data_IF_320958013751
#
_entry.id   IF_320958013751
#
_cell.length_a   1.000
_cell.length_b   1.000
_cell.length_c   1.000
_cell.angle_alpha   90.00
_cell.angle_beta   90.00
_cell.angle_gamma   90.00
#
_symmetry.space_group_name_H-M   'P 1'
#
loop_
_entity.id
_entity.type
_entity.pdbx_description
1 polymer ?
#
# COMPACT_ATOMS: atom_id res chain seq x y z
N UNK A 1 20.35 -13.76 26.48
CA UNK A 1 20.14 -13.45 24.91
C UNK A 1 18.84 -12.57 24.70
N UNK A 2 18.53 -11.19 23.75
CA UNK A 2 17.42 -11.02 23.15
C UNK A 2 16.88 -11.84 22.48
N UNK A 3 15.04 -12.02 23.11
CA UNK A 3 14.05 -12.46 22.42
C UNK A 3 14.35 -13.16 21.01
N UNK A 4 14.53 -14.30 20.48
CA UNK A 4 14.50 -14.39 19.18
C UNK A 4 13.15 -13.57 18.32
N UNK A 5 11.90 -13.54 18.94
CA UNK A 5 11.61 -12.46 18.20
C UNK A 5 11.75 -11.35 17.70
N UNK A 6 12.58 -10.48 18.37
CA UNK A 6 13.20 -9.17 18.34
C UNK A 6 14.69 -9.27 16.93
N UNK A 7 15.20 -10.19 17.31
CA UNK A 7 15.94 -10.34 16.30
C UNK A 7 15.88 -10.98 14.44
N UNK A 8 14.69 -11.67 14.43
CA UNK A 8 14.02 -12.10 13.58
C UNK A 8 13.95 -10.70 12.42
N UNK A 9 13.12 -10.05 12.47
CA UNK A 9 13.16 -8.42 11.79
C UNK A 9 14.22 -7.96 10.97
N UNK A 10 15.24 -8.40 11.88
CA UNK A 10 16.45 -7.64 10.95
C UNK A 10 17.82 -8.90 10.44
N UNK A 11 17.53 -10.37 10.90
CA UNK A 11 18.06 -11.36 10.30
C UNK A 11 17.32 -11.66 8.94
N UNK A 12 16.27 -11.10 8.46
CA UNK A 12 15.49 -11.52 7.43
C UNK A 12 16.04 -10.39 6.01
N UNK A 13 16.24 -9.13 6.95
CA UNK A 13 17.17 -8.13 5.79
C UNK A 13 18.50 -8.86 5.02
N UNK A 14 19.63 -9.65 6.21
CA UNK A 14 20.79 -10.10 5.82
C UNK A 14 20.43 -11.51 5.34
N UNK A 15 19.50 -12.23 5.45
CA UNK A 15 19.36 -13.40 4.84
C UNK A 15 18.66 -13.13 3.27
N UNK A 16 18.21 -12.18 3.08
CA UNK A 16 17.56 -11.47 1.43
C UNK A 16 18.14 -10.34 1.05
N UNK A 17 19.34 -9.81 1.01
CA UNK A 17 20.29 -8.61 1.03
C UNK A 17 19.97 -7.63 -0.43
N UNK A 18 19.11 -8.63 -1.33
CA UNK A 18 18.63 -8.09 -2.47
C UNK A 18 17.07 -7.52 -2.72
N UNK A 19 16.42 -7.14 -1.60
CA UNK A 19 14.90 -7.04 -1.59
C UNK A 19 14.56 -6.04 -0.62
N UNK A 20 15.19 -4.72 -1.00
CA UNK A 20 14.77 -3.46 -0.74
C UNK A 20 15.25 -2.82 0.46
N UNK A 21 14.32 -2.34 1.12
CA UNK A 21 14.43 -2.18 2.64
C UNK A 21 14.55 -3.76 3.58
N UNK A 22 15.55 -4.14 4.15
CA UNK A 22 16.05 -5.39 5.02
C UNK A 22 15.68 -5.71 6.63
N UNK A 23 15.20 -4.47 6.78
CA UNK A 23 14.39 -4.29 7.84
C UNK A 23 13.01 -4.01 8.25
N UNK A 24 12.25 -4.65 9.53
CA UNK A 24 10.56 -4.44 9.72
C UNK A 24 10.96 -4.16 11.24
N UNK A 25 9.48 -3.99 11.66
CA UNK A 25 9.14 -3.31 13.22
C UNK A 25 8.13 -5.33 13.08
N UNK A 26 8.85 -5.39 14.62
CA UNK A 26 7.82 -6.39 15.11
C UNK A 26 6.58 -5.55 15.89
N UNK A 27 6.47 -4.52 16.29
CA UNK A 27 6.04 -3.65 17.21
C UNK A 27 5.70 -2.04 17.09
N UNK A 28 4.66 -1.55 17.48
CA UNK A 28 5.13 0.08 17.33
C UNK A 28 6.48 0.55 18.24
N UNK A 29 6.62 -0.40 19.29
CA UNK A 29 7.90 0.30 20.67
C UNK A 29 8.89 0.03 19.44
N UNK A 30 8.99 -0.84 18.39
CA UNK A 30 10.63 -1.44 17.83
C UNK A 30 11.10 -0.26 16.66
N UNK A 31 10.02 0.78 16.79
CA UNK A 31 10.65 2.04 15.72
C UNK A 31 11.50 3.17 17.30
N UNK A 32 11.16 3.54 18.33
CA UNK A 32 11.81 4.12 19.69
C UNK A 32 12.57 3.46 20.26
N UNK A 33 12.79 1.91 20.29
CA UNK A 33 13.72 0.76 20.86
C UNK A 33 14.72 1.06 19.83
N UNK A 34 14.90 0.37 18.57
CA UNK A 34 15.88 0.88 17.51
C UNK A 34 15.84 1.96 16.81
N UNK A 35 15.75 3.39 17.87
CA UNK A 35 16.01 4.44 16.99
C UNK A 35 17.10 5.02 16.36
N UNK A 36 17.95 4.80 16.55
CA UNK A 36 19.18 5.03 15.84
C UNK A 36 19.59 4.48 14.31
N UNK A 37 19.02 3.06 14.29
CA UNK A 37 18.90 2.26 13.72
C UNK A 37 17.87 2.23 12.72
N UNK A 38 16.88 2.67 13.03
CA UNK A 38 15.42 2.89 12.50
C UNK A 38 15.51 4.61 11.90
N UNK A 39 15.79 5.36 12.49
CA UNK A 39 16.03 6.45 11.70
C UNK A 39 17.20 6.53 10.29
N UNK A 40 18.27 5.59 10.62
CA UNK A 40 19.47 5.65 9.75
C UNK A 40 18.89 4.95 8.69
N UNK A 41 17.63 4.06 8.63
CA UNK A 41 17.24 3.27 7.37
C UNK A 41 16.08 4.32 6.76
N UNK A 42 15.28 5.19 7.62
CA UNK A 42 14.44 5.80 6.97
C UNK A 42 14.38 6.90 6.23
N UNK A 43 16.21 7.32 7.06
CA UNK A 43 16.69 8.48 6.35
C UNK A 43 17.14 7.83 4.83
N UNK A 44 18.11 7.13 4.88
CA UNK A 44 18.44 6.56 4.22
C UNK A 44 17.46 5.92 2.86
N UNK A 45 16.36 5.82 3.00
CA UNK A 45 14.81 5.53 1.99
C UNK A 45 14.30 6.45 2.12
N UNK A 46 14.34 7.46 2.32
CA UNK A 46 13.33 8.34 1.66
C UNK A 46 13.33 9.69 2.19
N UNK A 47 14.98 9.57 2.68
CA UNK A 47 15.35 11.11 2.96
C UNK A 47 14.82 11.76 3.91
N UNK A 48 14.09 11.29 4.76
CA UNK A 48 13.25 11.52 5.82
C UNK A 48 14.33 11.87 6.91
N UNK A 49 14.44 12.83 7.88
CA UNK A 49 15.42 13.34 9.21
C UNK A 49 14.39 12.80 9.95
N UNK A 50 15.04 12.99 11.23
CA UNK A 50 14.49 12.56 12.69
C UNK A 50 14.21 13.50 13.23
N UNK A 51 14.15 14.58 12.66
CA UNK A 51 13.51 15.66 13.36
C UNK A 51 12.14 16.57 12.19
N UNK A 52 11.96 15.98 11.33
CA UNK A 52 10.86 15.69 10.75
C UNK A 52 9.89 15.23 11.16
N UNK A 53 8.53 16.16 10.28
CA UNK A 53 7.08 16.05 11.22
C UNK A 53 6.38 15.72 9.76
N UNK A 54 5.63 14.35 9.88
CA UNK A 54 4.63 13.70 8.67
C UNK A 54 3.21 14.92 8.78
N UNK A 55 2.84 14.88 7.52
CA UNK A 55 1.62 15.44 7.08
C UNK A 55 0.43 14.73 7.28
N UNK A 56 -0.80 14.83 7.75
CA UNK A 56 -2.11 13.93 6.68
C UNK A 56 -3.06 15.08 6.61
N UNK A 57 -3.60 14.43 5.03
CA UNK A 57 -4.94 15.47 4.49
C UNK A 57 -5.15 14.18 3.76
N UNK A 58 -6.22 13.26 4.04
CA UNK A 58 -7.15 12.51 3.38
C UNK A 58 -8.98 13.35 2.64
N UNK A 59 -8.97 14.56 2.59
CA UNK A 59 -9.57 15.10 2.08
C UNK A 59 -9.98 15.04 0.54
N UNK A 60 -10.63 14.52 0.05
CA UNK A 60 -10.56 14.28 -1.45
C UNK A 60 -10.93 15.70 -2.59
N UNK A 61 -11.88 16.38 -1.60
CA UNK A 61 -11.74 17.60 -2.01
C UNK A 61 -10.65 18.66 -2.09
N UNK A 62 -9.49 18.54 -1.36
CA UNK A 62 -8.40 19.06 -1.95
C UNK A 62 -7.61 18.52 -3.30
N UNK A 63 -7.55 17.84 -3.57
CA UNK A 63 -7.65 17.03 -4.72
C UNK A 63 -8.28 18.07 -6.44
N UNK A 64 -6.61 18.74 -6.78
CA UNK A 64 -6.96 19.32 -7.95
C UNK A 64 -6.72 18.56 -9.21
N UNK A 65 -8.26 18.75 -10.15
CA UNK A 65 -7.72 18.04 -11.22
C UNK A 65 -8.81 18.52 -12.25
N UNK A 66 -8.00 19.29 -13.41
CA UNK A 66 -9.42 20.01 -14.19
C UNK A 66 -10.27 19.36 -14.58
N UNK A 67 -11.04 19.76 -15.50
CA UNK A 67 -11.65 18.90 -16.68
C UNK A 67 -10.69 18.05 -17.57
N UNK A 68 -9.77 19.18 -18.54
CA UNK A 68 -8.97 18.84 -19.14
C UNK A 68 -8.53 17.75 -19.06
N UNK A 69 -7.65 18.01 -17.83
CA UNK A 69 -6.75 16.65 -17.08
C UNK A 69 -7.52 14.91 -17.15
N UNK A 70 -9.10 15.42 -16.93
CA UNK A 70 -9.92 14.66 -16.42
C UNK A 70 -10.26 13.75 -17.75
N UNK A 71 -10.53 14.34 -18.85
CA UNK A 71 -10.49 13.53 -19.68
C UNK A 71 -9.20 13.11 -20.69
N UNK A 72 -7.70 13.78 -20.98
CA UNK A 72 -6.69 12.96 -20.65
C UNK A 72 -6.74 11.85 -20.41
N UNK A 73 -7.31 11.72 -19.12
CA UNK A 73 -7.05 10.38 -18.30
C UNK A 73 -8.03 9.80 -18.76
N UNK A 74 -9.00 9.79 -18.97
CA UNK A 74 -9.94 9.03 -19.34
C UNK A 74 -9.51 8.54 -20.75
N UNK A 75 -8.42 8.84 -21.45
CA UNK A 75 -8.24 8.34 -22.88
C UNK A 75 -6.67 7.44 -22.83
N UNK A 76 -6.22 7.98 -21.54
CA UNK A 76 -4.59 7.20 -21.38
C UNK A 76 -4.49 6.13 -20.28
N UNK A 77 -5.57 6.54 -19.33
CA UNK A 77 -5.35 5.56 -18.13
C UNK A 77 -6.42 4.51 -18.23
N UNK A 78 -5.87 3.31 -17.76
CA UNK A 78 -6.43 1.75 -18.37
C UNK A 78 -7.69 1.52 -17.00
N UNK A 79 -6.35 2.22 -15.85
CA UNK A 79 -7.19 1.63 -14.44
C UNK A 79 -6.71 2.45 -13.07
N UNK A 80 -6.95 2.69 -12.27
CA UNK A 80 -6.52 3.78 -10.98
C UNK A 80 -6.54 2.77 -10.25
N UNK A 81 -5.79 2.59 -8.95
CA UNK A 81 -5.80 1.78 -7.66
C UNK A 81 -5.41 2.46 -6.83
N UNK A 82 -5.90 2.85 -5.41
CA UNK A 82 -5.14 3.70 -4.21
C UNK A 82 -5.30 2.43 -3.59
N UNK A 83 -3.93 2.35 -2.69
CA UNK A 83 -3.79 1.17 -1.60
C UNK A 83 -3.15 1.96 -0.36
N UNK A 84 -3.32 1.53 1.29
CA UNK A 84 -2.60 1.95 2.14
C UNK A 84 -2.83 0.96 3.07
N UNK A 85 -1.53 0.94 4.19
CA UNK A 85 -1.35 -0.03 5.12
C UNK A 85 -2.10 0.85 6.42
N UNK A 86 -2.28 0.05 7.15
CA UNK A 86 -3.50 0.51 8.50
C UNK A 86 -2.95 -0.57 9.27
N UNK A 87 -2.27 -0.22 11.04
CA UNK A 87 -2.05 -1.13 12.04
C UNK A 87 -2.82 -0.36 13.54
N UNK A 88 -3.67 -1.67 14.05
CA UNK A 88 -4.01 -1.15 15.50
C UNK A 88 -2.91 -0.91 16.81
N UNK A 89 -3.05 0.15 17.32
CA UNK A 89 -2.23 0.51 18.45
C UNK A 89 -2.68 -0.68 19.78
N UNK A 90 -1.43 -1.21 19.99
CA UNK A 90 -1.46 -2.09 21.18
C UNK A 90 -1.61 -3.37 21.00
N UNK A 91 -1.18 -3.88 19.50
CA UNK A 91 -1.20 -4.46 18.91
C UNK A 91 0.01 -5.41 18.25
N UNK A 92 0.73 -6.45 18.40
CA UNK A 92 1.91 -6.32 17.78
C UNK A 92 1.75 -6.03 15.79
N UNK A 93 2.74 -5.70 15.33
CA UNK A 93 2.35 -5.69 14.05
C UNK A 93 3.11 -7.33 13.67
N UNK A 94 2.68 -7.41 12.25
CA UNK A 94 2.44 -9.18 12.00
C UNK A 94 3.33 -10.03 12.39
N UNK A 95 5.25 -9.55 11.96
CA UNK A 95 6.37 -9.76 13.18
C UNK A 95 5.90 -10.54 13.98
N UNK A 96 5.56 -9.93 14.90
CA UNK A 96 5.80 -10.14 16.30
C UNK A 96 4.04 -10.57 17.19
N UNK A 97 3.09 -10.16 16.32
CA UNK A 97 2.31 -11.19 16.52
C UNK A 97 1.84 -12.75 16.94
N UNK A 98 1.62 -13.11 17.88
CA UNK A 98 1.18 -14.50 17.97
C UNK A 98 -0.52 -14.86 17.60
N UNK A 99 -0.33 -16.13 17.42
CA UNK A 99 -1.94 -16.50 17.13
C UNK A 99 -3.21 -16.06 17.55
N UNK A 100 -3.31 -15.62 18.97
CA UNK A 100 -4.25 -15.19 19.89
C UNK A 100 -4.79 -13.92 19.16
N UNK A 101 -3.34 -12.84 19.32
CA UNK A 101 -3.25 -11.35 18.62
C UNK A 101 -3.64 -11.34 17.22
N UNK A 102 -3.46 -11.92 16.74
CA UNK A 102 -4.01 -12.05 14.58
C UNK A 102 -5.21 -12.31 14.83
N UNK A 103 -5.80 -13.17 15.12
CA UNK A 103 -7.62 -13.47 15.55
C UNK A 103 -7.88 -12.53 16.28
N UNK A 104 -7.26 -11.75 17.07
CA UNK A 104 -7.90 -10.30 17.95
C UNK A 104 -8.05 -8.96 16.84
N UNK A 105 -7.01 -8.90 15.89
CA UNK A 105 -6.96 -7.96 15.35
C UNK A 105 -7.86 -8.28 14.04
N UNK A 106 -7.78 -9.71 13.47
CA UNK A 106 -8.99 -10.21 12.29
C UNK A 106 -10.25 -9.73 13.29
N UNK A 107 -11.04 -9.99 14.15
CA UNK A 107 -12.13 -9.53 14.63
C UNK A 107 -12.53 -8.61 14.63
N UNK A 108 -11.39 -7.62 15.16
CA UNK A 108 -11.32 -5.92 15.15
C UNK A 108 -12.16 -5.24 14.04
N UNK A 109 -11.26 -5.86 12.92
CA UNK A 109 -11.39 -5.16 11.57
C UNK A 109 -12.49 -6.22 10.88
N UNK A 110 -12.72 -7.42 10.91
CA UNK A 110 -13.92 -7.79 10.65
C UNK A 110 -15.32 -6.88 11.06
N UNK A 111 -15.42 -6.26 12.43
CA UNK A 111 -16.48 -6.30 13.06
C UNK A 111 -16.34 -4.54 12.14
N UNK A 112 -15.41 -3.91 11.88
CA UNK A 112 -15.40 -2.50 11.09
C UNK A 112 -15.78 -2.85 9.91
N UNK A 113 -15.39 -3.76 9.52
CA UNK A 113 -15.67 -3.64 7.41
C UNK A 113 -17.41 -4.08 7.35
N UNK A 114 -17.40 -5.37 8.12
CA UNK A 114 -19.12 -5.91 7.70
C UNK A 114 -20.24 -4.92 8.13
N UNK A 115 -19.92 -3.86 9.05
CA UNK A 115 -20.57 -2.72 8.76
C UNK A 115 -20.73 -1.37 7.71
N UNK A 116 -19.97 -1.79 6.73
CA UNK A 116 -19.85 -0.81 5.73
C UNK A 116 -21.15 -0.87 4.71
N UNK A 117 -21.65 0.03 4.46
CA UNK A 117 -22.78 0.20 3.98
C UNK A 117 -22.30 1.01 2.45
N UNK A 118 -23.67 1.35 1.18
CA UNK A 118 -23.45 1.59 -0.22
C UNK A 118 -22.53 0.99 -0.59
N UNK A 119 -21.67 1.54 -1.71
CA UNK A 119 -20.78 1.07 -2.49
C UNK A 119 -19.84 0.44 -1.48
N UNK A 120 -19.10 0.58 -0.80
CA UNK A 120 -18.57 -0.23 0.03
C UNK A 120 -19.03 -1.38 1.08
N UNK A 121 -20.13 -1.67 0.68
CA UNK A 121 -20.62 -2.74 1.05
C UNK A 121 -20.26 -4.19 0.76
N UNK A 122 -19.90 -5.13 1.55
CA UNK A 122 -19.34 -6.22 1.10
C UNK A 122 -19.87 -7.22 1.97
N UNK A 123 -18.63 -8.37 1.42
CA UNK A 123 -18.20 -9.66 2.73
C UNK A 123 -17.01 -10.20 3.19
N UNK A 124 -16.52 -10.31 4.12
CA UNK A 124 -15.24 -11.04 4.49
C UNK A 124 -15.19 -12.32 4.20
N UNK A 125 -13.88 -12.64 4.08
CA UNK A 125 -14.11 -14.05 3.69
C UNK A 125 -12.75 -14.35 4.28
N UNK A 126 -12.54 -15.20 4.99
CA UNK A 126 -11.03 -15.79 5.86
C UNK A 126 -10.27 -17.03 4.84
N UNK A 127 -9.12 -16.66 4.76
CA UNK A 127 -8.75 -17.43 4.05
C UNK A 127 -8.49 -18.99 4.48
N UNK A 128 -8.45 -19.59 5.88
CA UNK A 128 -9.39 -21.06 5.89
C UNK A 128 -9.99 -21.41 6.07
N UNK A 129 -11.12 -20.25 5.20
CA UNK A 129 -12.69 -20.93 5.13
C UNK A 129 -12.89 -20.82 3.15
N UNK A 130 -11.61 -20.41 2.79
CA UNK A 130 -11.83 -20.71 1.21
C UNK A 130 -11.64 -21.86 0.38
N UNK A 131 -12.03 -22.28 0.05
CA UNK A 131 -11.62 -23.11 -0.93
C UNK A 131 -10.43 -23.32 -1.86
N UNK A 132 -8.97 -23.97 -2.33
CA UNK A 132 -8.32 -23.83 -3.49
C UNK A 132 -8.76 -23.08 -4.19
N UNK A 133 -9.85 -23.29 -4.91
CA UNK A 133 -10.38 -22.78 -6.33
C UNK A 133 -10.88 -20.96 -6.07
N UNK A 134 -11.27 -21.42 -4.96
CA UNK A 134 -11.90 -19.07 -4.94
C UNK A 134 -10.47 -18.70 -4.83
N UNK A 135 -9.75 -19.16 -3.45
CA UNK A 135 -8.41 -18.93 -3.40
C UNK A 135 -7.59 -17.83 -4.81
N UNK A 136 -7.69 -19.09 -5.56
CA UNK A 136 -6.45 -19.05 -6.74
C UNK A 136 -7.56 -18.28 -7.68
N UNK A 137 -8.64 -18.16 -7.75
CA UNK A 137 -9.88 -17.28 -8.45
C UNK A 137 -9.39 -15.80 -8.13
N UNK A 138 -9.09 -15.64 -6.93
CA UNK A 138 -8.65 -13.62 -6.46
C UNK A 138 -7.70 -13.68 -6.90
N UNK A 139 -6.80 -14.70 -6.39
CA UNK A 139 -5.37 -14.76 -6.89
C UNK A 139 -5.09 -14.13 -8.49
N UNK A 140 -5.66 -15.10 -8.91
CA UNK A 140 -5.37 -14.87 -10.66
C UNK A 140 -5.94 -13.63 -11.23
N UNK A 141 -6.90 -12.91 -10.42
CA UNK A 141 -7.57 -11.51 -10.57
C UNK A 141 -6.65 -10.69 -10.05
N UNK A 142 -5.20 -10.56 -8.95
CA UNK A 142 -4.88 -9.70 -8.76
C UNK A 142 -5.59 -8.98 -7.66
N UNK A 143 -7.07 -10.02 -7.15
CA UNK A 143 -7.77 -9.47 -5.60
C UNK A 143 -6.92 -9.80 -4.21
N UNK A 144 -6.76 -10.82 -4.17
CA UNK A 144 -5.97 -11.73 -3.07
C UNK A 144 -4.37 -11.66 -3.06
N UNK A 145 -4.13 -11.28 -1.57
CA UNK A 145 -2.47 -11.62 -1.69
C UNK A 145 -2.34 -12.81 -1.40
N UNK A 146 -1.22 -13.06 -1.90
CA UNK A 146 -0.44 -15.09 -1.82
C UNK A 146 0.39 -15.39 -0.40
N UNK A 147 0.32 -16.25 -0.04
CA UNK A 147 1.46 -16.68 0.54
C UNK A 147 2.65 -16.50 0.41
N UNK A 148 3.55 -15.50 1.36
CA UNK A 148 4.55 -15.46 0.94
C UNK A 148 5.80 -16.47 0.77
N UNK A 149 6.92 -16.36 -0.07
CA UNK A 149 7.81 -17.66 -0.17
C UNK A 149 8.96 -17.88 0.36
N UNK A 150 9.26 -18.75 0.63
CA UNK A 150 10.23 -18.87 1.87
C UNK A 150 11.55 -17.56 1.89
N UNK A 151 11.75 -17.06 0.75
CA UNK A 151 12.95 -16.24 0.38
C UNK A 151 11.86 -14.95 0.29
N UNK A 152 10.90 -14.56 0.68
CA UNK A 152 10.30 -12.99 0.70
C UNK A 152 10.65 -13.23 2.38
N UNK A 153 10.97 -11.45 2.48
CA UNK A 153 11.23 -11.15 4.08
C UNK A 153 10.20 -11.07 5.38
N UNK A 154 8.81 -11.49 4.11
CA UNK A 154 7.72 -11.72 5.21
C UNK A 154 7.70 -12.83 6.04
N UNK A 155 7.95 -14.12 5.07
CA UNK A 155 8.26 -15.26 6.11
C UNK A 155 9.71 -15.43 6.74
N UNK A 156 10.34 -14.56 6.09
CA UNK A 156 11.72 -14.86 7.04
C UNK A 156 11.53 -14.08 8.57
N UNK A 157 11.11 -12.49 8.87
CA UNK A 157 10.61 -12.33 9.84
C UNK A 157 9.58 -12.78 10.49
N UNK A 158 9.01 -13.65 10.63
CA UNK A 158 8.02 -14.54 10.98
C UNK A 158 6.52 -13.89 10.77
N UNK A 159 6.59 -13.00 10.08
CA UNK A 159 4.85 -12.56 9.62
C UNK A 159 4.04 -13.37 8.95
N UNK A 160 4.43 -14.57 8.16
CA UNK A 160 3.52 -15.70 7.45
C UNK A 160 3.59 -17.18 8.56
N UNK A 161 3.71 -17.03 9.75
CA UNK A 161 3.82 -18.07 10.99
C UNK A 161 2.08 -18.30 10.66
N UNK A 162 1.74 -19.70 10.67
CA UNK A 162 0.20 -20.40 11.00
C UNK A 162 -0.39 -19.82 10.01
N UNK A 163 -0.02 -19.27 8.69
CA UNK A 163 -0.48 -19.66 7.44
C UNK A 163 -1.48 -20.56 7.24
N UNK A 164 -3.16 -20.48 7.18
CA UNK A 164 -3.59 -19.07 6.62
C UNK A 164 -4.30 -18.43 7.91
N UNK A 165 -4.19 -19.02 8.83
CA UNK A 165 -4.83 -18.58 10.59
C UNK A 165 -4.89 -17.36 11.00
N UNK A 166 -6.43 -16.78 10.94
CA UNK A 166 -6.35 -14.77 11.27
C UNK A 166 -6.46 -13.99 10.38
N UNK A 167 -6.30 -14.61 8.87
CA UNK A 167 -6.15 -13.89 7.77
C UNK A 167 -7.33 -14.15 6.79
N UNK A 168 -7.41 -12.48 6.15
CA UNK A 168 -8.64 -12.56 4.74
C UNK A 168 -8.67 -11.73 4.18
N UNK A 169 -9.83 -11.88 3.44
CA UNK A 169 -10.29 -10.73 2.55
C UNK A 169 -11.54 -10.28 2.63
N UNK A 170 -11.72 -8.80 2.34
CA UNK A 170 -12.89 -8.07 2.61
C UNK A 170 -12.78 -7.78 1.29
N UNK A 171 -14.52 -7.72 0.70
CA UNK A 171 -14.20 -6.96 -0.84
C UNK A 171 -16.09 -6.90 -1.03
N UNK A 172 -16.38 -5.66 -1.45
CA UNK A 172 -17.85 -5.13 -2.18
C UNK A 172 -18.18 -6.50 -3.51
N UNK A 173 -19.21 -6.27 -4.16
CA UNK A 173 -19.68 -7.36 -4.91
C UNK A 173 -18.90 -6.89 -6.36
N UNK A 174 -18.82 -5.64 -6.25
CA UNK A 174 -17.94 -4.97 -7.70
C UNK A 174 -16.34 -5.33 -7.68
N UNK A 175 -15.53 -5.88 -6.78
CA UNK A 175 -14.11 -5.79 -6.31
C UNK A 175 -13.96 -5.11 -6.88
N UNK A 176 -14.42 -3.56 -6.71
CA UNK A 176 -13.60 -1.95 -6.38
C UNK A 176 -13.16 -1.51 -5.40
N UNK A 177 -13.68 -2.05 -3.99
CA UNK A 177 -13.06 -1.87 -2.84
C UNK A 177 -12.61 -3.35 -2.13
N UNK A 178 -11.84 -3.26 -1.47
CA UNK A 178 -11.09 -4.13 -1.06
C UNK A 178 -10.48 -4.31 -0.03
N UNK A 179 -9.91 -4.81 1.40
CA UNK A 179 -9.24 -4.98 2.76
C UNK A 179 -8.52 -6.22 2.68
N UNK A 180 -7.20 -6.28 2.93
CA UNK A 180 -6.68 -7.33 3.09
C UNK A 180 -6.78 -7.37 4.43
N UNK A 181 -6.21 -8.40 4.92
CA UNK A 181 -6.48 -8.66 6.51
C UNK A 181 -5.50 -9.06 7.39
N UNK A 182 -4.28 -9.08 7.85
CA UNK A 182 -3.05 -9.40 8.37
C UNK A 182 -2.00 -9.97 7.36
N UNK A 183 -1.61 -9.29 6.23
CA UNK A 183 -0.70 -9.56 5.11
C UNK A 183 0.77 -9.14 5.55
N UNK A 184 1.50 -7.96 5.46
CA UNK A 184 2.11 -7.30 5.61
C UNK A 184 2.08 -6.50 6.95
N UNK A 185 0.78 -5.65 6.97
CA UNK A 185 0.30 -4.79 7.98
C UNK A 185 -0.68 -5.55 8.03
N UNK A 186 -1.55 -5.09 9.49
CA UNK A 186 -3.23 -5.38 10.02
C UNK A 186 -3.96 -5.27 8.91
N UNK A 187 -4.10 -4.04 8.03
CA UNK A 187 -4.81 -4.19 7.16
C UNK A 187 -3.88 -3.74 6.13
N UNK A 188 -4.68 -3.88 4.75
CA UNK A 188 -4.48 -2.85 3.27
C UNK A 188 -5.62 -2.84 2.74
N UNK A 189 -6.17 -1.56 2.75
CA UNK A 189 -7.22 -0.62 2.03
C UNK A 189 -7.18 -0.79 0.68
N UNK A 190 -7.89 -1.04 -0.17
CA UNK A 190 -7.74 -1.04 -1.64
C UNK A 190 -9.18 -0.95 -1.91
N UNK A 191 -9.12 0.45 -3.07
CA UNK A 191 -10.21 1.08 -3.80
C UNK A 191 -9.55 0.92 -5.49
N UNK A 192 -10.06 0.71 -6.51
CA UNK A 192 -9.57 0.57 -7.66
C UNK A 192 -10.82 0.99 -8.68
N UNK A 193 -10.50 1.29 -9.61
CA UNK A 193 -11.86 1.30 -11.18
C UNK A 193 -10.89 1.12 -11.87
N UNK A 194 -11.59 0.78 -13.18
CA UNK A 194 -11.35 1.32 -14.49
C UNK A 194 -11.53 2.61 -15.22
N UNK A 195 -10.24 2.96 -15.90
CA UNK A 195 -10.42 4.61 -16.01
C UNK A 195 -9.64 5.19 -15.03
N UNK A 196 -9.46 6.05 -15.45
CA UNK A 196 -8.91 7.81 -15.18
C UNK A 196 -9.59 8.32 -13.69
N UNK A 197 -10.53 8.18 -13.43
CA UNK A 197 -11.23 8.88 -11.89
C UNK A 197 -10.93 8.74 -10.97
N UNK A 198 -9.21 9.12 -11.01
CA UNK A 198 -8.82 9.17 -9.38
C UNK A 198 -9.74 9.53 -8.36
N UNK A 199 -10.19 10.96 -8.30
CA UNK A 199 -10.34 11.77 -7.37
C UNK A 199 -11.75 10.81 -6.31
N UNK A 200 -12.49 10.06 -7.14
CA UNK A 200 -13.89 8.95 -6.67
C UNK A 200 -12.96 7.72 -6.15
N UNK A 201 -11.87 7.12 -6.82
CA UNK A 201 -11.38 6.16 -6.07
C UNK A 201 -10.64 6.52 -4.55
N UNK A 202 -9.78 7.30 -4.42
CA UNK A 202 -9.27 8.04 -3.68
C UNK A 202 -10.35 8.67 -2.73
N UNK A 203 -11.65 9.11 -2.88
CA UNK A 203 -12.75 9.22 -1.78
C UNK A 203 -13.40 8.46 -1.13
N UNK A 204 -13.26 6.97 -1.57
CA UNK A 204 -14.18 5.51 -1.73
C UNK A 204 -13.01 5.41 -0.21
N UNK A 205 -11.74 5.60 -0.64
CA UNK A 205 -10.73 4.71 -0.16
C UNK A 205 -10.59 5.87 1.26
N UNK A 206 -10.32 6.71 1.19
CA UNK A 206 -10.81 7.99 2.37
C UNK A 206 -11.62 7.64 3.22
N UNK A 207 -12.87 7.15 2.71
CA UNK A 207 -14.19 7.15 4.01
C UNK A 207 -14.10 6.05 3.78
N UNK A 208 -13.33 4.88 3.73
CA UNK A 208 -13.47 3.51 4.27
C UNK A 208 -12.48 3.42 5.29
N UNK A 209 -11.43 4.44 5.04
CA UNK A 209 -9.81 4.35 6.27
C UNK A 209 -10.69 4.71 7.08
N UNK A 210 -11.37 6.07 7.57
CA UNK A 210 -12.17 6.82 8.44
C UNK A 210 -13.42 6.14 9.23
N UNK A 211 -14.00 4.51 8.13
CA UNK A 211 -15.11 4.33 8.58
C UNK A 211 -14.67 3.07 9.27
N UNK A 212 -13.42 2.24 8.97
CA UNK A 212 -12.85 1.71 10.05
C UNK A 212 -12.10 2.17 11.46
N UNK A 213 -12.03 3.15 11.52
CA UNK A 213 -10.93 4.24 12.02
C UNK A 213 -12.50 4.57 13.32
N UNK A 214 -13.79 4.76 12.98
CA UNK A 214 -14.65 5.22 14.07
C UNK A 214 -14.78 3.69 14.58
N UNK A 215 -14.94 2.70 13.95
CA UNK A 215 -15.66 1.11 13.97
C UNK A 215 -14.21 0.85 15.32
N UNK A 216 -13.01 0.95 14.73
CA UNK A 216 -11.90 0.69 16.17
C UNK A 216 -11.97 1.28 17.78
N UNK A 217 -12.41 2.76 16.73
CA UNK A 217 -12.87 3.53 18.43
C UNK A 217 -13.87 3.27 19.05
N UNK A 218 -14.75 2.88 18.50
CA UNK A 218 -15.66 2.32 19.33
C UNK A 218 -15.62 1.32 20.05
N UNK A 219 -14.66 0.51 20.18
CA UNK A 219 -14.35 -0.88 21.05
C UNK A 219 -12.74 -0.51 21.37
N UNK A 220 -12.33 1.16 21.66
CA UNK A 220 -11.08 1.50 22.39
C UNK A 220 -9.53 1.28 21.79
N UNK A 221 -9.83 1.13 20.70
CA UNK A 221 -8.97 1.28 19.72
C UNK A 221 -8.56 2.29 18.64
N UNK A 222 -7.50 2.59 18.32
CA UNK A 222 -6.96 3.79 17.27
C UNK A 222 -5.86 3.21 16.35
N UNK A 223 -6.08 3.73 15.56
CA UNK A 223 -4.96 3.23 14.77
C UNK A 223 -3.30 3.75 15.17
N UNK A 224 -2.27 2.99 14.62
CA UNK A 224 -1.21 3.19 14.87
C UNK A 224 0.09 4.44 14.22
N UNK A 225 -0.07 5.19 15.20
CA UNK A 225 0.04 7.06 14.50
C UNK A 225 1.22 7.56 15.30
N UNK A 226 2.06 8.40 15.19
CA UNK A 226 3.05 9.93 15.40
C UNK A 226 3.13 10.19 14.93
N UNK A 227 3.59 11.48 15.43
CA UNK A 227 3.43 12.76 14.09
C UNK A 227 5.03 12.88 13.55
N UNK A 228 6.14 12.27 14.14
CA UNK A 228 7.52 12.00 13.22
C UNK A 228 6.96 10.78 12.21
N UNK A 229 6.62 9.92 12.34
CA UNK A 229 6.25 8.36 11.62
C UNK A 229 5.36 8.45 10.99
N UNK A 230 4.28 9.44 11.24
CA UNK A 230 2.96 9.11 10.46
C UNK A 230 2.09 7.73 11.02
N UNK A 231 1.38 7.13 10.27
CA UNK A 231 1.05 5.74 10.27
C UNK A 231 2.39 4.86 10.19
N UNK A 232 1.99 3.97 11.05
CA UNK A 232 3.29 2.84 12.09
C UNK A 232 2.92 1.61 11.29
N UNK A 233 4.10 1.47 10.35
CA UNK A 233 3.79 -0.12 8.78
C UNK A 233 4.88 -1.04 9.76
N UNK A 234 4.69 -2.29 9.02
CA UNK A 234 5.67 -3.11 9.26
C UNK A 234 7.01 -2.95 8.98
N UNK A 235 7.00 -2.61 7.48
CA UNK A 235 8.21 -1.94 7.10
C UNK A 235 8.56 -0.40 6.98
N UNK A 236 9.60 -0.29 6.90
CA UNK A 236 9.83 1.21 7.33
C UNK A 236 9.75 2.22 5.84
N UNK A 237 9.79 1.26 4.87
CA UNK A 237 9.55 1.99 3.49
C UNK A 237 7.81 2.49 3.47
N UNK A 238 7.17 2.03 4.20
CA UNK A 238 5.78 2.14 4.14
C UNK A 238 5.51 3.19 5.14
N UNK A 239 6.07 3.56 5.82
CA UNK A 239 5.88 4.56 7.24
C UNK A 239 4.83 5.89 6.18
N UNK A 240 4.37 6.47 7.27
CA UNK A 240 3.88 8.26 7.04
C UNK A 240 2.40 7.94 6.32
N UNK A 241 1.94 8.10 5.14
CA UNK A 241 0.72 7.80 4.43
C UNK A 241 0.68 6.13 4.21
N UNK A 242 1.31 5.53 4.40
CA UNK A 242 1.45 3.93 3.93
C UNK A 242 0.87 3.72 2.40
N UNK A 243 0.44 5.32 1.78
CA UNK A 243 -0.09 5.20 0.53
C UNK A 243 0.44 4.80 -0.69
N UNK A 244 0.01 3.78 -1.35
CA UNK A 244 0.05 4.42 -2.94
C UNK A 244 -0.85 4.41 -3.58
N UNK A 245 -0.66 5.33 -4.56
CA UNK A 245 -1.86 6.14 -5.35
C UNK A 245 -1.03 5.47 -6.82
N UNK A 246 -1.76 4.72 -7.82
CA UNK A 246 -1.36 4.45 -8.96
C UNK A 246 -2.24 3.90 -10.23
N UNK A 247 -2.38 5.03 -11.47
CA UNK A 247 -2.69 3.88 -12.47
C UNK A 247 -1.63 3.50 -13.17
N UNK A 248 -2.59 2.92 -14.38
CA UNK A 248 -1.95 2.34 -14.92
C UNK A 248 -2.16 2.82 -16.65
N UNK A 249 -0.95 3.05 -17.31
CA UNK A 249 -0.89 4.11 -18.37
C UNK A 249 -0.32 3.58 -19.52
N UNK A 250 -1.13 3.82 -20.65
CA UNK A 250 -0.75 3.59 -22.39
C UNK A 250 -0.26 5.19 -22.51
N UNK A 251 1.04 4.28 -23.02
CA UNK A 251 2.71 5.54 -23.45
C UNK A 251 3.12 4.68 -24.50
N UNK A 252 2.63 4.16 -25.54
CA UNK A 252 3.37 3.49 -26.87
C UNK A 252 4.41 4.18 -27.66
N UNK A 253 4.30 5.56 -27.89
CA UNK A 253 5.21 6.77 -28.24
C UNK A 253 6.35 6.66 -27.62
N UNK A 254 5.90 6.66 -26.18
CA UNK A 254 7.16 7.81 -25.39
C UNK A 254 8.07 6.31 -25.57
N UNK A 255 7.32 4.84 -25.16
CA UNK A 255 7.88 3.61 -25.02
C UNK A 255 8.85 3.19 -26.28
N UNK A 256 8.37 3.45 -27.50
CA UNK A 256 8.86 2.82 -28.64
C UNK A 256 10.22 4.13 -28.78
N UNK A 257 10.24 5.25 -28.52
CA UNK A 257 11.10 6.12 -28.65
C UNK A 257 12.40 6.39 -27.41
N UNK A 258 11.96 6.33 -26.35
CA UNK A 258 12.47 6.53 -24.73
C UNK A 258 12.97 4.87 -24.63
N UNK A 259 12.40 3.91 -25.06
CA UNK A 259 12.83 2.52 -24.06
C UNK A 259 12.13 2.95 -22.46
N UNK A 260 12.13 1.96 -21.68
CA UNK A 260 12.03 2.05 -20.21
C UNK A 260 12.66 2.84 -19.26
N UNK A 261 14.20 2.81 -19.35
CA UNK A 261 15.30 3.08 -18.45
C UNK A 261 15.13 5.05 -18.47
N UNK A 262 14.87 5.20 -19.67
CA UNK A 262 14.89 6.67 -20.20
C UNK A 262 13.45 7.26 -19.65
N UNK A 263 12.47 6.36 -19.54
CA UNK A 263 11.10 6.98 -18.81
C UNK A 263 11.19 6.62 -17.59
N UNK A 264 11.66 5.58 -16.88
CA UNK A 264 11.55 5.58 -15.41
C UNK A 264 12.74 7.01 -15.19
N UNK A 265 13.82 7.41 -15.69
CA UNK A 265 14.50 8.19 -14.93
C UNK A 265 13.59 9.71 -15.44
N UNK A 266 12.76 9.78 -15.89
CA UNK A 266 12.06 10.89 -16.43
C UNK A 266 11.04 11.12 -14.77
N UNK A 267 10.77 10.15 -14.73
CA UNK A 267 9.61 9.85 -14.05
C UNK A 267 10.27 9.43 -12.44
N UNK A 268 10.97 9.51 -12.39
CA UNK A 268 11.96 9.95 -10.53
C UNK A 268 12.38 11.10 -10.66
N UNK A 269 12.48 12.09 -11.72
CA UNK A 269 12.37 13.62 -12.09
C UNK A 269 11.25 13.85 -11.19
N UNK A 270 10.19 13.49 -11.83
CA UNK A 270 8.48 14.25 -11.30
C UNK A 270 8.34 13.57 -9.98
N UNK A 271 8.87 12.44 -9.04
CA UNK A 271 8.68 12.19 -7.58
C UNK A 271 7.93 11.17 -8.13
N UNK A 272 7.41 10.48 -9.06
CA UNK A 272 6.89 9.18 -9.61
C UNK A 272 7.83 8.66 -9.81
N UNK A 273 7.14 7.16 -10.13
CA UNK A 273 7.89 5.47 -10.13
C UNK A 273 7.10 5.28 -11.14
N UNK A 274 7.94 4.77 -12.24
CA UNK A 274 7.26 3.90 -13.09
C UNK A 274 7.67 2.50 -12.85
N UNK A 275 6.80 1.47 -13.20
CA UNK A 275 6.54 -0.15 -13.15
C UNK A 275 6.37 -1.11 -14.12
N UNK A 276 6.21 -1.73 -14.11
CA UNK A 276 5.96 -3.02 -15.60
C UNK A 276 4.31 -3.07 -15.48
N UNK A 277 3.74 -3.80 -16.30
CA UNK A 277 2.40 -3.72 -15.85
C UNK A 277 1.87 -5.19 -14.67
N UNK A 278 2.69 -5.70 -14.87
CA UNK A 278 2.69 -6.55 -13.47
C UNK A 278 2.79 -6.44 -11.96
N UNK A 279 3.51 -5.35 -11.85
CA UNK A 279 4.33 -4.84 -10.95
C UNK A 279 5.79 -4.89 -10.35
N UNK A 280 6.43 -4.42 -9.56
CA UNK A 280 7.91 -4.69 -9.49
C UNK A 280 8.55 -5.75 -10.35
N UNK A 281 9.41 -5.19 -10.79
CA UNK A 281 10.49 -5.71 -11.38
C UNK A 281 9.86 -6.64 -12.74
N UNK A 282 8.76 -6.33 -13.47
CA UNK A 282 8.11 -7.15 -14.68
C UNK A 282 8.09 -5.88 -15.79
N UNK A 283 8.43 -6.22 -16.85
CA UNK A 283 8.63 -5.51 -18.17
C UNK A 283 7.25 -4.85 -18.26
N UNK A 284 7.21 -3.37 -18.75
CA UNK A 284 5.91 -3.02 -19.63
C UNK A 284 5.23 -3.75 -20.55
N UNK A 285 3.88 -3.58 -20.08
CA UNK A 285 2.79 -4.44 -20.87
C UNK A 285 3.33 -3.69 -22.84
N UNK A 286 2.54 -5.05 -23.51
CA UNK A 286 3.10 -4.61 -24.84
C UNK A 286 2.94 -4.18 -25.28
N UNK A 287 1.91 -2.97 -25.60
CA UNK A 287 1.37 -1.92 -25.91
C UNK A 287 1.81 -0.47 -25.27
N UNK A 288 3.25 -0.71 -24.49
CA UNK A 288 3.26 0.54 -23.62
C UNK A 288 2.96 0.87 -22.43
N UNK A 289 1.98 -0.54 -21.81
CA UNK A 289 1.45 0.08 -20.48
C UNK A 289 2.56 0.30 -19.32
N UNK A 290 2.95 1.04 -18.27
CA UNK A 290 3.16 1.23 -17.32
C UNK A 290 2.19 1.50 -15.82
N UNK A 291 2.31 0.76 -15.11
CA UNK A 291 2.06 1.26 -13.63
C UNK A 291 2.61 2.37 -13.02
N UNK A 292 2.04 3.89 -13.03
CA UNK A 292 2.59 5.05 -12.22
C UNK A 292 2.10 4.97 -10.99
N UNK A 293 3.18 5.65 -10.49
CA UNK A 293 2.45 6.06 -8.96
C UNK A 293 3.60 6.61 -8.15
N UNK A 294 2.82 7.60 -7.20
CA UNK A 294 3.85 7.92 -6.49
C UNK A 294 5.00 7.19 -5.70
N UNK A 295 6.37 8.12 -5.86
CA UNK A 295 7.68 7.57 -5.16
C UNK A 295 7.47 8.09 -3.62
N UNK A 296 7.13 8.62 -3.16
CA UNK A 296 6.77 9.26 -1.60
C UNK A 296 5.94 8.48 -0.82
N UNK A 297 6.85 8.09 0.65
CA UNK A 297 5.28 7.66 1.59
C UNK A 297 5.40 8.35 2.31
N UNK A 298 6.47 9.33 3.18
CA UNK A 298 6.49 10.08 4.52
C UNK A 298 6.96 11.39 4.36
N UNK A 299 6.63 12.30 5.14
CA UNK A 299 6.98 14.07 5.02
C UNK A 299 5.82 14.51 3.58
N UNK A 300 4.76 14.21 3.26
CA UNK A 300 4.27 14.16 2.51
C UNK A 300 2.57 13.99 3.13
N UNK A 301 1.68 14.55 2.73
CA UNK A 301 0.13 14.35 3.26
C UNK A 301 -0.29 13.34 1.77
N UNK A 302 -1.41 12.38 2.07
CA UNK A 302 -2.04 11.73 1.21
C UNK A 302 -2.46 12.67 -0.27
N UNK A 303 -3.08 13.44 0.26
CA UNK A 303 -3.57 13.99 -1.52
C UNK A 303 -1.72 14.68 -1.77
N UNK A 304 -1.45 15.78 -0.91
CA UNK A 304 0.12 15.34 -1.73
C UNK A 304 1.04 14.68 -2.59
N UNK A 305 0.81 13.02 -1.94
CA UNK A 305 1.31 12.68 -3.04
C UNK A 305 -0.06 11.56 -4.36
N UNK A 306 -0.63 12.12 -3.90
CA UNK A 306 -1.90 11.91 -5.42
C UNK A 306 -1.81 12.74 -6.31
N UNK A 307 -1.87 13.92 -5.97
CA UNK A 307 -1.65 15.35 -6.70
C UNK A 307 -0.04 15.05 -7.50
N UNK A 308 0.96 14.39 -6.66
CA UNK A 308 2.10 14.52 -7.35
C UNK A 308 2.28 13.49 -8.47
N UNK A 309 1.13 12.42 -8.44
CA UNK A 309 0.84 11.29 -9.18
C UNK A 309 0.19 11.80 -10.03
N UNK A 310 -0.81 12.73 -10.02
CA UNK A 310 -1.68 13.50 -11.02
C UNK A 310 -1.09 14.46 -12.09
N UNK A 311 0.05 14.83 -11.27
CA UNK A 311 1.26 15.76 -12.28
C UNK A 311 2.11 15.49 -13.12
N UNK A 312 2.29 14.38 -12.60
CA UNK A 312 3.45 13.26 -13.67
C UNK A 312 2.75 12.68 -14.41
N UNK A 313 1.28 11.95 -14.55
CA UNK A 313 0.50 11.88 -15.52
C UNK A 313 0.40 12.51 -16.22
N UNK A 314 -0.05 14.11 -16.03
CA UNK A 314 -0.49 14.60 -16.81
C UNK A 314 0.83 15.30 -18.23
N UNK A 315 1.87 15.45 -17.79
CA UNK A 315 3.52 15.58 -17.91
C UNK A 315 3.03 14.38 -18.99
N UNK A 316 3.74 12.89 -18.75
CA UNK A 316 3.61 12.00 -19.65
C UNK A 316 2.60 12.05 -20.28
N UNK A 317 1.33 12.43 -20.19
CA UNK A 317 0.58 12.13 -21.40
C UNK A 317 0.73 13.55 -22.65
N UNK A 318 1.38 14.57 -21.55
CA UNK A 318 1.89 16.06 -22.90
C UNK A 318 2.97 15.07 -23.75
N UNK A 319 3.38 14.36 -23.33
CA UNK A 319 4.97 14.31 -23.72
C UNK A 319 4.60 12.68 -24.89
N UNK A 320 3.62 11.81 -24.73
CA UNK A 320 2.86 11.01 -25.61
C UNK A 320 2.09 11.78 -26.68
N UNK A 321 1.62 12.81 -26.52
CA UNK A 321 0.69 13.33 -27.14
C UNK A 321 1.70 14.32 -28.35
N UNK A 322 2.93 14.61 -27.97
CA UNK A 322 3.54 15.73 -29.05
C UNK A 322 4.50 14.59 -29.59
N UNK A 323 4.65 13.35 -29.59
CA UNK A 323 5.42 12.66 -30.17
C UNK A 323 4.33 11.77 -31.48
#
# INVERSE_FOLDING_TARGET
LPDPAETRPLQAGIDAPHLGVGAVAGDEESYDTFKDFMDAVIEGWHGYKPTDKHKIDIDANNIKLSSEQAKKFDKYVISTRIRAGRSIRGLPLPPGTNRSQRRKVEKLLRNGLTRMKGEMAGKYYPLGGMTEAEEQELIDDHFLFQKPSPRNVLANCGAARDWPDGRGIFHNAKKDFLVWVNEEDHMRVISMEQGGNIKKVFARWSAAVGEVEKALKAEGFEYMYNEHLGNVCTCPSNLGTGLRASVMLKLPKLYKSWGVHKLEAYCDSLGVQARGAKGEHSPPGPSGEFDISNKARIGYSEVELVQQMIDGVDRLIKLEESL
#
